data_IF_119096390927
#
_entry.id   IF_119096390927
#
_cell.length_a   1.000
_cell.length_b   1.000
_cell.length_c   1.000
_cell.angle_alpha   90.00
_cell.angle_beta   90.00
_cell.angle_gamma   90.00
#
_symmetry.space_group_name_H-M   'P 1'
#
loop_
_entity.id
_entity.type
_entity.pdbx_description
1 polymer ?
#
# COMPACT_ATOMS: atom_id res chain seq x y z
N UNK A 1 18.67 -23.60 44.64
CA UNK A 1 17.75 -22.69 44.63
C UNK A 1 16.99 -22.30 43.11
N UNK A 2 16.19 -22.25 42.89
CA UNK A 2 15.47 -22.54 41.52
C UNK A 2 15.90 -21.08 41.11
N UNK A 3 16.41 -21.17 39.95
CA UNK A 3 16.67 -20.50 38.63
C UNK A 3 15.77 -19.47 38.46
N UNK A 4 15.49 -18.10 38.21
CA UNK A 4 14.54 -17.09 37.51
C UNK A 4 15.32 -16.97 36.47
N UNK A 5 14.70 -17.25 35.02
CA UNK A 5 14.93 -16.23 33.80
C UNK A 5 13.49 -16.14 32.82
N UNK A 6 13.82 -15.03 32.09
CA UNK A 6 12.45 -14.46 31.23
C UNK A 6 13.37 -14.74 29.63
N UNK A 7 12.46 -15.32 28.92
CA UNK A 7 12.52 -15.06 27.81
C UNK A 7 11.26 -14.01 26.83
N UNK A 8 11.99 -14.12 25.65
CA UNK A 8 11.37 -12.85 24.74
C UNK A 8 9.80 -13.40 24.13
N UNK A 9 8.90 -13.04 23.85
CA UNK A 9 8.09 -13.29 23.29
C UNK A 9 6.81 -12.97 22.21
N UNK A 10 7.05 -13.62 21.58
CA UNK A 10 6.44 -13.06 20.32
C UNK A 10 5.21 -13.62 19.21
N UNK A 11 4.01 -12.29 19.62
CA UNK A 11 2.93 -12.94 19.09
C UNK A 11 3.05 -12.34 17.65
N UNK A 12 2.41 -12.91 16.53
CA UNK A 12 2.01 -12.54 14.71
C UNK A 12 0.19 -12.55 15.18
N UNK A 13 -0.27 -11.06 15.31
CA UNK A 13 -1.56 -10.95 14.60
C UNK A 13 -2.12 -11.04 13.32
N UNK A 14 -2.58 -11.90 13.26
CA UNK A 14 -2.49 -12.66 11.39
C UNK A 14 -4.01 -11.15 11.34
N UNK A 15 -3.47 -10.47 10.66
CA UNK A 15 -4.04 -9.78 10.02
C UNK A 15 -3.92 -9.22 8.51
N UNK A 16 -3.94 -8.51 7.83
CA UNK A 16 -4.48 -8.84 6.09
C UNK A 16 -5.42 -7.24 6.06
N UNK A 17 -5.55 -6.96 4.91
CA UNK A 17 -6.22 -6.23 3.68
C UNK A 17 -6.91 -6.72 2.81
N UNK A 18 -8.19 -6.17 3.14
CA UNK A 18 -8.67 -5.90 1.50
C UNK A 18 -8.56 -4.80 0.65
N UNK A 19 -7.17 -3.99 0.83
CA UNK A 19 -6.98 -3.19 -0.16
C UNK A 19 -6.46 -3.87 -1.89
N UNK A 20 -8.10 -3.19 -2.72
CA UNK A 20 -7.81 -3.63 -4.01
C UNK A 20 -6.53 -3.15 -4.88
N UNK A 21 -6.08 -3.76 -5.51
CA UNK A 21 -4.89 -3.43 -6.24
C UNK A 21 -5.41 -3.23 -7.83
N UNK A 22 -5.29 -1.54 -8.70
CA UNK A 22 -6.16 -1.22 -9.71
C UNK A 22 -4.85 -0.85 -10.47
N UNK A 23 -5.08 -1.29 -11.99
CA UNK A 23 -4.43 -0.57 -12.82
C UNK A 23 -5.33 0.11 -13.79
N UNK A 24 -4.90 1.02 -14.35
CA UNK A 24 -5.96 1.96 -15.00
C UNK A 24 -4.54 2.49 -16.31
N UNK A 25 -5.26 2.71 -17.62
CA UNK A 25 -4.53 3.45 -18.69
C UNK A 25 -5.36 4.29 -19.31
N UNK A 26 -4.71 5.68 -19.53
CA UNK A 26 -4.92 6.75 -19.75
C UNK A 26 -4.20 7.67 -21.07
N UNK A 27 -4.96 8.05 -21.78
CA UNK A 27 -3.90 8.44 -22.72
C UNK A 27 -4.67 9.70 -23.34
N UNK A 28 -4.11 10.58 -24.39
CA UNK A 28 -4.06 12.08 -25.08
C UNK A 28 -3.19 11.68 -26.25
N UNK A 29 -3.14 12.72 -26.89
CA UNK A 29 -2.78 13.02 -28.24
C UNK A 29 -3.02 14.55 -28.88
N UNK A 30 -1.57 15.62 -28.66
CA UNK A 30 -2.24 16.86 -29.08
C UNK A 30 -1.37 17.32 -29.57
N UNK A 31 -0.76 19.06 -29.55
CA UNK A 31 0.26 19.68 -29.57
C UNK A 31 1.63 20.03 -28.65
N UNK A 32 2.16 20.03 -29.04
CA UNK A 32 3.27 20.12 -27.41
C UNK A 32 2.92 21.54 -26.93
N UNK A 33 2.86 21.36 -25.72
CA UNK A 33 3.49 22.63 -24.95
C UNK A 33 4.61 23.65 -25.22
N UNK A 34 5.04 24.91 -25.24
CA UNK A 34 6.37 25.11 -25.52
C UNK A 34 6.18 26.37 -25.00
N UNK A 35 7.26 26.92 -24.06
CA UNK A 35 7.37 28.25 -23.55
C UNK A 35 7.79 28.32 -22.17
N UNK A 36 7.89 29.25 -21.34
CA UNK A 36 8.16 29.24 -20.28
C UNK A 36 7.24 28.61 -18.81
N UNK A 37 7.40 27.75 -18.61
CA UNK A 37 6.60 27.44 -17.64
C UNK A 37 5.89 27.74 -16.47
N UNK A 38 6.13 29.17 -16.06
CA UNK A 38 5.32 29.71 -15.16
C UNK A 38 3.96 30.47 -15.22
N UNK A 39 3.29 30.11 -16.39
CA UNK A 39 1.74 30.65 -16.89
C UNK A 39 1.11 29.68 -17.76
N UNK A 40 1.88 27.82 -17.34
CA UNK A 40 1.02 26.96 -18.54
C UNK A 40 -0.42 27.59 -18.44
N UNK A 41 -1.50 27.58 -17.45
CA UNK A 41 -2.77 27.53 -17.82
C UNK A 41 -3.29 28.66 -18.77
N UNK A 42 -2.21 29.68 -19.15
CA UNK A 42 -2.90 29.87 -20.58
C UNK A 42 -2.40 29.94 -21.50
N UNK A 43 -1.48 28.83 -21.79
CA UNK A 43 -1.34 27.63 -22.97
C UNK A 43 -1.88 26.84 -23.26
N UNK A 44 -2.70 26.22 -22.48
CA UNK A 44 -3.48 24.93 -22.67
C UNK A 44 -4.67 25.47 -23.29
N UNK A 45 -4.86 24.93 -24.53
CA UNK A 45 -6.02 24.60 -25.55
C UNK A 45 -6.25 23.34 -25.13
N UNK A 46 -7.80 23.20 -25.62
CA UNK A 46 -8.10 22.06 -25.56
C UNK A 46 -7.27 21.17 -26.99
N UNK A 47 -6.43 21.86 -27.62
CA UNK A 47 -5.37 20.75 -28.83
C UNK A 47 -4.51 20.14 -27.87
N UNK A 48 -3.80 20.56 -26.66
CA UNK A 48 -2.70 19.99 -25.71
C UNK A 48 -2.83 18.69 -25.52
N UNK A 49 -1.89 17.76 -25.75
CA UNK A 49 -1.72 16.55 -24.95
C UNK A 49 -1.42 16.38 -23.53
N UNK A 50 -3.00 15.82 -22.98
CA UNK A 50 -3.06 15.68 -21.71
C UNK A 50 -4.07 14.24 -20.78
N UNK A 51 -2.95 14.01 -19.80
CA UNK A 51 -3.88 13.19 -18.98
C UNK A 51 -3.86 13.59 -18.00
N UNK A 52 -5.86 12.86 -17.64
CA UNK A 52 -6.01 13.39 -15.93
C UNK A 52 -6.45 12.09 -15.24
N UNK A 53 -6.05 12.08 -14.28
CA UNK A 53 -6.72 11.05 -13.14
C UNK A 53 -6.62 11.19 -12.05
N UNK A 54 -7.52 10.56 -10.98
CA UNK A 54 -7.76 10.62 -9.98
C UNK A 54 -7.48 9.30 -8.82
N UNK A 55 -6.61 9.75 -7.85
CA UNK A 55 -6.49 8.83 -6.89
C UNK A 55 -7.57 8.88 -5.70
N UNK A 56 -8.04 7.98 -5.37
CA UNK A 56 -9.18 8.13 -4.72
C UNK A 56 -8.75 8.22 -3.15
N UNK A 57 -9.93 8.30 -2.12
CA UNK A 57 -9.67 8.65 -0.87
C UNK A 57 -8.63 8.19 0.13
N UNK A 58 -7.97 7.89 0.54
CA UNK A 58 -6.52 7.00 1.48
C UNK A 58 -6.32 6.22 0.73
N UNK A 59 -6.15 6.06 -0.66
CA UNK A 59 -5.22 5.61 -1.29
C UNK A 59 -3.84 5.83 -2.17
N UNK A 60 -3.03 5.13 -2.15
CA UNK A 60 -1.50 5.35 -2.64
C UNK A 60 -1.95 5.21 -4.58
N UNK A 61 -1.30 5.84 -5.09
CA UNK A 61 -0.60 5.32 -6.74
C UNK A 61 0.75 5.63 -7.12
N UNK A 62 1.40 4.34 -8.00
CA UNK A 62 2.00 4.44 -8.84
C UNK A 62 2.40 4.62 -10.08
N UNK A 63 3.00 5.83 -10.69
CA UNK A 63 2.15 6.21 -11.91
C UNK A 63 3.57 6.26 -13.12
N UNK A 64 2.89 5.70 -14.14
CA UNK A 64 4.54 5.44 -15.35
C UNK A 64 3.57 6.70 -16.73
N UNK A 65 4.01 7.43 -16.84
CA UNK A 65 3.90 8.32 -17.68
C UNK A 65 4.77 8.51 -19.08
N UNK A 66 4.77 8.35 -20.16
CA UNK A 66 5.45 7.68 -21.38
C UNK A 66 4.46 9.01 -22.18
N UNK A 67 5.82 10.10 -22.60
CA UNK A 67 5.78 10.97 -23.76
C UNK A 67 6.27 11.01 -24.96
N UNK A 68 5.62 10.42 -26.13
CA UNK A 68 6.24 10.26 -27.32
C UNK A 68 6.00 11.11 -28.22
N UNK A 69 7.17 11.67 -29.31
CA UNK A 69 7.12 12.64 -30.43
C UNK A 69 6.60 11.99 -30.98
N UNK A 70 5.78 12.37 -31.34
CA UNK A 70 4.93 11.75 -32.96
C UNK A 70 5.12 12.31 -33.99
N UNK A 71 6.14 11.75 -35.16
CA UNK A 71 6.92 11.78 -36.46
C UNK A 71 8.67 12.43 -36.55
N UNK A 72 9.34 11.37 -35.49
CA UNK A 72 10.31 11.31 -35.28
C UNK A 72 11.82 12.31 -35.33
N UNK A 73 11.58 13.29 -34.80
CA UNK A 73 12.18 14.48 -34.14
C UNK A 73 12.91 14.19 -32.98
N UNK A 74 13.69 13.23 -33.17
CA UNK A 74 14.77 12.93 -31.70
C UNK A 74 15.30 14.25 -31.15
N UNK A 75 15.18 15.23 -32.19
CA UNK A 75 16.11 16.76 -31.49
C UNK A 75 14.92 17.29 -30.31
N UNK A 76 14.19 16.58 -30.90
CA UNK A 76 13.03 16.97 -29.52
C UNK A 76 13.20 16.38 -27.96
N UNK A 77 13.57 15.25 -28.09
CA UNK A 77 13.92 14.94 -26.76
C UNK A 77 14.88 15.11 -25.66
N UNK A 78 15.85 15.80 -26.16
CA UNK A 78 17.00 16.83 -25.39
C UNK A 78 16.63 17.88 -24.42
N UNK A 79 15.12 18.42 -24.72
CA UNK A 79 15.15 19.38 -24.26
C UNK A 79 13.12 19.08 -24.05
N UNK A 80 12.83 17.94 -23.90
CA UNK A 80 11.06 17.24 -23.01
C UNK A 80 11.43 17.29 -21.82
N UNK A 81 10.56 17.31 -21.27
CA UNK A 81 9.99 17.43 -19.71
C UNK A 81 8.52 17.42 -19.76
N UNK A 82 8.47 16.63 -18.53
CA UNK A 82 7.40 16.41 -18.13
C UNK A 82 6.72 16.93 -16.69
N UNK A 83 5.68 17.72 -16.45
CA UNK A 83 5.10 18.12 -15.00
C UNK A 83 3.72 17.34 -15.33
N UNK A 84 3.53 16.99 -13.64
CA UNK A 84 2.37 16.85 -12.98
C UNK A 84 1.77 17.45 -12.03
N UNK A 85 0.56 18.17 -11.95
CA UNK A 85 -0.03 19.13 -11.21
C UNK A 85 -1.18 18.53 -10.72
N UNK A 86 -1.74 19.18 -9.12
CA UNK A 86 -2.72 18.84 -8.50
C UNK A 86 -3.51 19.83 -8.61
N UNK A 87 -5.21 19.31 -8.34
CA UNK A 87 -5.82 20.43 -8.59
C UNK A 87 -6.15 20.40 -7.20
N UNK A 88 -6.50 21.79 -6.86
CA UNK A 88 -6.95 22.35 -5.47
C UNK A 88 -8.18 22.98 -5.76
N UNK A 89 -9.52 22.10 -4.79
CA UNK A 89 -10.66 22.68 -4.79
C UNK A 89 -10.57 23.76 -3.80
N UNK A 90 -9.81 24.28 -3.52
CA UNK A 90 -9.63 25.17 -2.13
C UNK A 90 -9.66 26.30 -2.90
N UNK A 91 -8.46 26.12 -4.20
CA UNK A 91 -8.09 27.61 -4.93
C UNK A 91 -8.81 27.59 -6.46
N UNK A 92 -9.50 27.10 -6.71
CA UNK A 92 -9.94 25.83 -8.11
C UNK A 92 -8.96 26.57 -8.74
N UNK A 93 -7.88 25.65 -8.80
CA UNK A 93 -6.59 25.85 -9.69
C UNK A 93 -5.74 24.94 -9.70
N UNK A 94 -5.01 24.89 -10.63
CA UNK A 94 -3.89 23.60 -10.73
C UNK A 94 -2.86 23.94 -9.93
N UNK A 95 -2.17 23.62 -9.30
CA UNK A 95 -1.13 23.40 -8.87
C UNK A 95 0.10 22.39 -9.35
N UNK A 96 1.67 23.01 -9.98
CA UNK A 96 2.63 22.00 -10.06
C UNK A 96 3.64 21.59 -8.93
N UNK A 97 3.52 19.82 -8.73
CA UNK A 97 3.91 19.90 -7.68
C UNK A 97 4.89 18.80 -7.93
N UNK A 98 5.05 18.14 -9.41
CA UNK A 98 6.10 17.33 -10.11
C UNK A 98 6.76 18.00 -11.42
N UNK A 99 8.13 18.58 -11.62
CA UNK A 99 8.33 19.61 -12.57
C UNK A 99 9.74 18.74 -13.11
N UNK A 100 10.18 17.76 -14.12
CA UNK A 100 11.36 17.30 -14.01
C UNK A 100 12.31 18.61 -15.21
N UNK A 101 12.05 19.55 -14.88
CA UNK A 101 13.15 20.70 -15.14
C UNK A 101 14.24 21.26 -14.26
N UNK A 102 13.39 20.68 -12.76
CA UNK A 102 13.90 21.21 -11.76
C UNK A 102 14.84 19.77 -11.37
N UNK A 103 15.96 20.18 -10.39
CA UNK A 103 16.83 19.05 -10.44
C UNK A 103 17.06 18.02 -9.61
N UNK A 104 15.75 18.49 -8.63
CA UNK A 104 15.05 17.05 -7.94
C UNK A 104 14.23 15.62 -8.27
N UNK A 105 13.83 16.56 -9.29
CA UNK A 105 12.76 15.79 -10.28
C UNK A 105 13.56 14.79 -11.34
N UNK A 106 14.48 15.41 -11.92
CA UNK A 106 15.22 15.11 -13.07
C UNK A 106 15.72 13.63 -13.17
N UNK A 107 15.95 13.27 -12.00
CA UNK A 107 16.07 11.63 -11.84
C UNK A 107 15.06 10.52 -12.22
N UNK A 108 14.19 10.96 -12.33
CA UNK A 108 12.78 10.42 -12.41
C UNK A 108 12.74 10.36 -13.81
N UNK A 109 12.61 11.03 -14.65
CA UNK A 109 13.33 11.34 -16.08
C UNK A 109 14.01 10.46 -16.61
N UNK A 110 13.66 9.07 -17.77
CA UNK A 110 14.61 8.26 -18.23
C UNK A 110 14.16 8.75 -19.89
N UNK A 111 15.42 9.07 -20.78
CA UNK A 111 14.70 9.09 -21.94
C UNK A 111 15.20 7.67 -23.19
N UNK A 112 14.18 7.33 -23.51
CA UNK A 112 13.93 6.67 -24.50
C UNK A 112 14.28 7.17 -26.00
N UNK A 113 14.09 5.63 -26.78
CA UNK A 113 14.45 5.95 -28.14
C UNK A 113 13.35 6.96 -28.99
N UNK A 114 12.16 7.20 -28.53
CA UNK A 114 11.46 7.62 -28.88
C UNK A 114 10.72 9.06 -28.35
N UNK A 115 11.10 9.15 -26.94
CA UNK A 115 10.16 9.58 -25.86
C UNK A 115 11.10 9.82 -24.51
N UNK A 116 10.38 10.23 -23.46
CA UNK A 116 10.39 10.54 -22.12
C UNK A 116 9.47 9.51 -21.24
N UNK A 117 10.25 9.00 -20.84
CA UNK A 117 9.61 7.94 -19.18
C UNK A 117 9.23 8.74 -17.89
N UNK A 118 8.32 9.27 -17.12
CA UNK A 118 8.56 10.10 -16.22
C UNK A 118 7.94 8.51 -14.66
N UNK A 119 8.79 8.22 -13.88
CA UNK A 119 8.21 7.70 -12.89
C UNK A 119 7.97 7.56 -11.46
N UNK A 120 6.84 7.72 -11.14
CA UNK A 120 6.38 8.70 -9.91
C UNK A 120 5.49 7.35 -8.79
N UNK A 121 6.63 7.53 -7.93
CA UNK A 121 6.03 6.44 -6.60
C UNK A 121 5.01 7.19 -5.94
N UNK A 122 4.06 6.41 -4.94
CA UNK A 122 3.28 6.99 -3.59
C UNK A 122 2.71 8.64 -4.15
N UNK A 123 2.14 8.57 -5.44
CA UNK A 123 1.11 9.51 -4.88
C UNK A 123 0.61 9.58 -3.95
N UNK A 124 -0.35 10.77 -3.51
CA UNK A 124 -1.83 10.17 -2.25
C UNK A 124 -2.81 10.36 -2.91
N UNK A 125 -3.88 10.39 -2.62
CA UNK A 125 -5.15 11.07 -2.80
C UNK A 125 -5.10 12.03 -3.78
N UNK A 126 -6.47 12.25 -4.79
CA UNK A 126 -6.40 13.58 -5.12
C UNK A 126 -6.55 13.90 -6.87
N UNK A 127 -6.94 14.74 -7.36
CA UNK A 127 -7.04 14.63 -8.97
C UNK A 127 -5.70 15.45 -9.49
N UNK A 128 -5.47 14.78 -10.37
CA UNK A 128 -3.82 15.12 -10.68
C UNK A 128 -4.19 15.33 -12.87
N UNK A 129 -3.59 15.62 -12.91
CA UNK A 129 -2.93 15.89 -14.75
C UNK A 129 -1.84 16.36 -14.73
N UNK A 130 -1.38 15.18 -16.10
CA UNK A 130 0.17 15.37 -16.60
C UNK A 130 0.11 16.10 -17.76
N UNK A 131 1.25 16.38 -18.00
CA UNK A 131 1.44 16.84 -19.28
C UNK A 131 3.01 17.24 -19.74
N UNK A 132 3.06 16.80 -21.23
CA UNK A 132 4.75 16.83 -21.77
C UNK A 132 5.00 18.16 -22.08
N UNK A 133 5.99 18.63 -21.61
CA UNK A 133 6.50 20.12 -22.75
C UNK A 133 7.77 20.02 -23.40
N UNK A 134 8.11 20.85 -24.18
CA UNK A 134 9.71 21.47 -24.34
C UNK A 134 10.26 22.82 -24.59
N UNK A 135 11.05 23.06 -23.90
CA UNK A 135 11.81 24.59 -23.60
C UNK A 135 11.90 25.46 -24.93
N UNK A 136 12.49 24.09 -26.04
CA UNK A 136 12.19 25.18 -27.61
C UNK A 136 11.58 25.31 -28.14
N UNK A 137 11.54 27.39 -29.17
CA UNK A 137 10.74 27.23 -29.75
C UNK A 137 10.74 26.49 -30.96
N UNK A 138 11.44 25.43 -31.65
CA UNK A 138 11.93 24.75 -32.62
C UNK A 138 10.49 24.03 -32.34
N UNK A 139 9.57 23.25 -31.14
CA UNK A 139 9.04 22.49 -31.13
C UNK A 139 7.73 22.74 -31.45
N UNK A 140 7.09 24.30 -31.53
CA UNK A 140 5.92 24.96 -32.02
C UNK A 140 5.53 24.16 -33.09
N UNK A 141 4.30 23.53 -32.99
CA UNK A 141 3.41 22.82 -34.48
C UNK A 141 3.80 21.09 -34.38
N UNK A 142 4.38 20.95 -33.01
CA UNK A 142 4.69 19.10 -32.90
C UNK A 142 3.95 18.51 -32.15
N UNK A 143 3.61 17.19 -32.59
CA UNK A 143 2.70 16.29 -31.67
C UNK A 143 3.08 15.82 -31.40
N UNK A 144 2.82 15.36 -29.87
CA UNK A 144 2.81 14.45 -29.09
C UNK A 144 2.17 13.33 -28.55
N UNK A 145 1.88 12.01 -27.95
CA UNK A 145 1.11 11.43 -26.96
C UNK A 145 2.03 11.58 -25.70
N UNK A 146 0.93 11.51 -24.83
CA UNK A 146 1.26 11.42 -23.52
C UNK A 146 0.19 9.91 -22.90
N UNK A 147 1.15 8.87 -22.29
CA UNK A 147 0.47 8.00 -21.96
C UNK A 147 0.63 7.74 -20.78
N UNK A 148 -0.05 7.61 -19.53
CA UNK A 148 -0.55 7.12 -17.87
C UNK A 148 -1.10 6.01 -17.63
N UNK A 149 -0.10 5.11 -17.33
CA UNK A 149 -0.44 3.85 -16.59
C UNK A 149 -0.47 4.58 -14.93
N UNK A 150 -1.47 4.26 -14.04
CA UNK A 150 -2.21 4.54 -12.62
C UNK A 150 -2.02 3.25 -12.05
N UNK A 151 -1.52 2.40 -11.03
CA UNK A 151 -1.23 1.60 -10.57
C UNK A 151 -2.03 2.04 -9.11
N UNK A 152 -3.33 2.11 -8.86
CA UNK A 152 -3.24 2.78 -7.68
C UNK A 152 -3.61 1.13 -6.37
N UNK A 153 -3.43 1.61 -5.34
CA UNK A 153 -3.43 0.78 -3.75
C UNK A 153 -4.55 1.23 -3.23
N UNK A 154 -5.55 1.08 -3.31
CA UNK A 154 -7.02 1.27 -2.23
C UNK A 154 -6.67 1.78 -0.78
N UNK A 155 -7.12 2.36 0.06
CA UNK A 155 -6.98 2.41 1.09
C UNK A 155 -6.64 1.66 2.33
N UNK A 156 -8.01 0.02 1.96
CA UNK A 156 -8.52 -1.21 2.21
C UNK A 156 -8.63 -0.94 3.81
N UNK A 157 -9.47 -2.14 4.37
CA UNK A 157 -9.53 -2.21 5.59
C UNK A 157 -9.04 -3.15 6.08
N UNK A 158 -8.31 -2.86 7.31
CA UNK A 158 -8.16 -4.39 7.97
C UNK A 158 -8.75 -5.56 8.55
N UNK A 159 -8.54 -6.35 8.35
CA UNK A 159 -8.99 -7.72 8.07
C UNK A 159 -8.72 -8.40 9.05
N UNK A 160 -8.59 -9.45 10.29
CA UNK A 160 -8.04 -10.48 11.33
C UNK A 160 -8.39 -10.30 12.60
N UNK A 161 -7.85 -11.14 13.43
CA UNK A 161 -8.00 -10.56 14.88
C UNK A 161 -7.17 -9.54 15.37
N UNK A 162 -7.82 -8.68 15.96
CA UNK A 162 -7.60 -7.33 16.42
C UNK A 162 -7.32 -7.48 18.26
N UNK A 163 -7.52 -8.60 18.44
CA UNK A 163 -7.20 -8.88 19.79
C UNK A 163 -6.59 -10.35 20.23
N UNK A 164 -5.77 -10.15 20.91
CA UNK A 164 -5.21 -11.42 21.43
C UNK A 164 -4.74 -11.78 22.84
N UNK A 165 -5.04 -12.72 23.52
CA UNK A 165 -4.85 -13.06 24.80
C UNK A 165 -4.04 -14.70 25.21
N UNK A 166 -2.55 -14.49 25.67
CA UNK A 166 -2.03 -14.96 26.41
C UNK A 166 -0.72 -14.68 27.90
N UNK A 167 0.27 -15.09 27.97
CA UNK A 167 0.72 -15.26 29.07
C UNK A 167 2.03 -15.10 29.01
N UNK A 168 2.87 -13.82 29.53
CA UNK A 168 3.97 -13.87 29.23
C UNK A 168 5.13 -14.94 29.92
N UNK A 169 4.58 -15.79 31.20
CA UNK A 169 5.54 -16.57 31.73
C UNK A 169 5.31 -17.94 31.53
N UNK A 170 3.82 -17.96 30.77
CA UNK A 170 3.21 -19.60 30.46
C UNK A 170 3.95 -19.95 29.15
N UNK A 171 3.45 -19.45 28.25
CA UNK A 171 3.31 -19.43 26.95
C UNK A 171 4.76 -19.99 26.45
N UNK A 172 4.81 -21.33 25.18
CA UNK A 172 6.42 -21.44 24.93
C UNK A 172 5.99 -20.51 23.54
N UNK A 173 7.17 -19.63 23.64
CA UNK A 173 7.73 -19.29 22.00
C UNK A 173 8.40 -20.03 21.15
N UNK A 174 8.22 -20.81 19.64
CA UNK A 174 8.69 -21.68 19.44
C UNK A 174 10.55 -21.12 19.00
N UNK A 175 10.33 -19.81 19.30
CA UNK A 175 11.97 -19.07 18.76
C UNK A 175 12.59 -19.33 20.35
N UNK A 176 12.10 -18.78 21.51
CA UNK A 176 12.65 -17.69 22.65
C UNK A 176 12.71 -18.82 23.51
N UNK A 177 11.61 -20.25 23.92
CA UNK A 177 10.89 -21.02 24.62
C UNK A 177 10.17 -20.90 25.47
N UNK A 178 10.34 -20.75 26.90
CA UNK A 178 9.29 -20.59 27.96
C UNK A 178 10.16 -19.96 28.83
N UNK A 179 9.79 -19.28 29.84
CA UNK A 179 10.35 -18.48 31.14
C UNK A 179 10.84 -19.58 32.19
N UNK A 180 11.98 -19.64 32.60
CA UNK A 180 12.22 -20.68 34.05
C UNK A 180 11.65 -20.01 34.99
N UNK A 181 10.32 -19.88 35.64
CA UNK A 181 9.52 -19.59 36.60
C UNK A 181 9.10 -19.96 37.91
N UNK A 182 10.04 -20.05 38.94
CA UNK A 182 9.45 -20.90 40.02
C UNK A 182 7.91 -20.16 40.44
N UNK A 183 7.43 -21.03 41.47
CA UNK A 183 5.74 -20.80 41.80
C UNK A 183 6.05 -19.42 42.59
N UNK A 184 4.65 -18.99 42.24
CA UNK A 184 4.70 -17.55 42.80
C UNK A 184 5.22 -16.65 42.09
N UNK A 185 6.10 -16.28 41.21
CA UNK A 185 6.42 -15.65 40.28
C UNK A 185 5.12 -14.74 39.59
N UNK A 186 5.64 -13.48 39.83
CA UNK A 186 4.98 -12.58 39.29
C UNK A 186 5.56 -11.45 38.48
N UNK A 187 5.00 -10.39 37.02
CA UNK A 187 5.17 -9.44 36.86
C UNK A 187 4.70 -8.13 37.90
N UNK A 188 5.84 -7.36 37.42
CA UNK A 188 5.76 -6.30 38.66
C UNK A 188 5.76 -5.22 37.69
N UNK A 189 6.57 -4.67 36.71
CA UNK A 189 6.64 -3.57 35.92
C UNK A 189 6.71 -4.10 34.35
N UNK A 190 6.13 -3.11 33.65
CA UNK A 190 6.12 -3.18 32.22
C UNK A 190 6.33 -2.06 31.65
N UNK A 191 7.33 -1.91 30.68
CA UNK A 191 7.92 -0.62 30.32
C UNK A 191 7.47 -0.58 28.33
N UNK A 192 7.10 -0.01 27.98
CA UNK A 192 6.37 0.40 26.65
C UNK A 192 7.68 0.84 25.96
N UNK A 193 7.91 0.55 24.80
CA UNK A 193 8.49 1.55 23.52
C UNK A 193 8.56 3.09 23.66
N UNK A 194 8.29 3.90 24.45
CA UNK A 194 8.44 4.81 24.41
C UNK A 194 9.54 5.15 25.76
N UNK A 195 9.59 4.01 26.79
CA UNK A 195 10.35 3.79 27.88
C UNK A 195 9.65 4.44 29.19
N UNK A 196 7.98 4.39 28.71
CA UNK A 196 7.47 4.73 30.13
C UNK A 196 7.13 3.31 30.64
N UNK A 197 7.30 3.09 32.34
CA UNK A 197 7.05 2.13 33.05
C UNK A 197 5.93 2.46 33.72
N UNK A 198 4.97 1.06 33.81
CA UNK A 198 3.75 1.00 34.52
C UNK A 198 4.06 -0.45 35.59
N UNK A 199 3.45 0.03 36.68
CA UNK A 199 3.77 -1.24 37.51
C UNK A 199 2.61 -1.38 37.76
N UNK A 200 2.88 -3.11 37.70
CA UNK A 200 1.83 -4.03 37.87
C UNK A 200 1.72 -4.69 39.28
N UNK A 201 0.41 -4.44 39.78
CA UNK A 201 -0.56 -4.23 41.13
C UNK A 201 -1.22 -5.60 41.42
N UNK A 202 -1.86 -5.56 42.45
CA UNK A 202 -2.48 -6.64 42.50
C UNK A 202 -4.01 -6.82 41.68
N UNK A 203 -4.45 -5.74 41.14
CA UNK A 203 -5.13 -5.77 39.91
C UNK A 203 -4.65 -5.66 38.33
N UNK A 204 -4.90 -6.17 37.35
CA UNK A 204 -4.60 -5.70 36.17
C UNK A 204 -3.87 -4.29 36.04
N UNK A 205 -2.66 -4.39 34.96
CA UNK A 205 -2.38 -2.83 34.83
C UNK A 205 -2.40 -2.89 33.21
N UNK A 206 -2.78 -2.08 32.53
CA UNK A 206 -3.10 -1.23 31.18
C UNK A 206 -1.71 -0.68 30.60
N UNK A 207 -1.37 -0.81 29.69
CA UNK A 207 0.11 -0.16 29.44
C UNK A 207 -0.66 0.62 27.68
N UNK A 208 -0.56 1.75 27.13
CA UNK A 208 -0.91 1.92 25.70
C UNK A 208 0.52 1.78 25.09
N UNK A 209 0.48 1.18 24.41
CA UNK A 209 1.86 1.14 23.46
C UNK A 209 1.20 2.23 22.05
N UNK A 210 2.07 1.89 20.72
CA UNK A 210 2.08 2.53 19.58
C UNK A 210 0.87 2.39 18.93
N UNK A 211 0.31 1.22 18.57
CA UNK A 211 -0.36 0.56 17.85
C UNK A 211 -1.81 0.03 18.54
N UNK A 212 -1.77 -0.61 20.09
CA UNK A 212 -2.62 -0.76 20.17
C UNK A 212 -2.29 -0.92 22.16
N UNK A 213 -3.05 -1.14 22.90
CA UNK A 213 -3.35 -1.21 24.42
C UNK A 213 -2.70 -2.73 24.95
N UNK A 214 -2.09 -3.11 25.88
CA UNK A 214 -1.62 -4.10 26.28
C UNK A 214 -2.27 -3.71 28.29
N UNK A 215 -3.51 -4.89 28.32
CA UNK A 215 -3.53 -5.28 29.42
C UNK A 215 -3.22 -6.18 30.67
N UNK A 216 -2.39 -6.56 31.26
CA UNK A 216 -1.47 -7.56 31.85
C UNK A 216 -1.87 -7.86 33.21
N UNK A 217 -2.04 -9.16 33.77
CA UNK A 217 -2.32 -9.19 35.08
C UNK A 217 -0.68 -10.03 35.92
N UNK A 218 -0.65 -9.61 37.28
CA UNK A 218 0.73 -10.04 37.80
C UNK A 218 1.23 -11.89 37.68
N UNK A 219 0.07 -12.64 37.05
CA UNK A 219 0.35 -13.96 37.12
C UNK A 219 0.91 -14.11 35.55
N UNK A 220 0.72 -12.90 34.09
CA UNK A 220 1.54 -12.98 33.32
C UNK A 220 1.34 -12.98 32.40
N UNK A 221 -0.61 -13.50 32.97
CA UNK A 221 -1.87 -13.31 31.68
C UNK A 221 -2.55 -12.47 30.96
N UNK A 222 -2.28 -11.76 29.65
CA UNK A 222 -2.53 -10.37 29.15
C UNK A 222 -3.44 -10.71 27.77
N UNK A 223 -3.70 -9.20 27.32
CA UNK A 223 -4.89 -9.44 26.62
C UNK A 223 -3.89 -8.19 25.85
N UNK A 224 -3.83 -8.23 24.37
CA UNK A 224 -3.47 -6.66 23.27
C UNK A 224 -4.96 -6.54 22.99
N UNK A 225 -5.18 -5.69 22.29
CA UNK A 225 -6.01 -5.16 21.46
C UNK A 225 -5.92 -3.41 20.71
N UNK A 226 -5.51 -3.81 19.55
CA UNK A 226 -5.94 -2.74 18.29
C UNK A 226 -6.14 -1.31 18.93
N UNK A 227 -5.56 -0.11 19.03
CA UNK A 227 -6.77 1.05 19.14
C UNK A 227 -6.93 1.71 18.00
N UNK A 228 -6.48 1.31 16.75
CA UNK A 228 -6.33 1.99 15.39
C UNK A 228 -6.30 0.89 14.22
N UNK A 229 -7.12 0.99 13.89
CA UNK A 229 -7.46 -0.41 12.05
C UNK A 229 -6.78 0.52 10.90
N UNK A 230 -5.96 0.87 11.14
CA UNK A 230 -5.33 1.78 9.02
C UNK A 230 -4.64 0.40 8.94
N UNK A 231 -4.34 0.15 7.66
CA UNK A 231 -3.82 -0.61 7.09
C UNK A 231 -2.33 -0.19 6.96
N UNK A 232 -1.88 1.11 7.01
CA UNK A 232 -1.15 1.38 7.40
C UNK A 232 -0.07 0.90 8.44
N UNK A 233 -0.71 0.60 9.42
CA UNK A 233 -0.22 -0.62 10.50
C UNK A 233 0.35 -1.88 10.30
N UNK A 234 -0.23 -2.48 9.08
CA UNK A 234 0.57 -3.77 8.64
C UNK A 234 1.83 -4.00 8.96
N UNK A 235 2.55 -4.81 8.79
CA UNK A 235 4.21 -5.70 9.38
C UNK A 235 4.99 -4.38 10.91
N UNK A 236 4.50 -3.64 11.24
CA UNK A 236 4.49 -3.03 12.67
C UNK A 236 4.49 -3.94 13.88
N UNK A 237 5.81 -3.44 14.41
CA UNK A 237 5.37 -3.97 16.15
C UNK A 237 5.34 -3.38 17.08
N UNK A 238 4.52 -3.60 18.17
CA UNK A 238 4.72 -3.13 19.22
C UNK A 238 5.23 -4.14 20.36
N UNK A 239 6.28 -3.03 20.94
CA UNK A 239 6.96 -4.01 22.05
C UNK A 239 6.84 -3.43 23.52
N UNK A 240 6.85 -4.62 24.38
CA UNK A 240 6.46 -4.10 25.59
C UNK A 240 7.52 -5.18 26.90
N UNK A 241 8.49 -4.32 27.32
CA UNK A 241 9.82 -4.87 28.74
C UNK A 241 8.85 -5.46 29.32
N UNK A 242 8.67 -6.65 30.05
CA UNK A 242 8.37 -7.15 31.30
C UNK A 242 9.25 -7.41 32.42
N UNK A 243 9.13 -7.02 33.63
CA UNK A 243 9.85 -7.49 34.76
C UNK A 243 8.90 -8.55 35.85
N UNK A 244 9.90 -10.27 36.21
CA UNK A 244 9.06 -10.81 36.68
C UNK A 244 10.13 -11.02 38.00
N UNK A 245 9.10 -11.40 39.15
CA UNK A 245 10.35 -11.29 40.42
C UNK A 245 10.01 -12.78 41.23
N UNK A 246 10.90 -13.37 41.46
CA UNK A 246 10.83 -14.65 41.97
C UNK A 246 11.32 -14.38 43.56
N UNK A 247 10.92 -14.76 45.37
CA UNK A 247 12.03 -14.85 46.04
C UNK A 247 13.03 -13.93 45.91
N UNK A 248 12.46 -12.32 45.26
CA UNK A 248 13.56 -11.61 45.46
C UNK A 248 14.13 -10.99 44.20
N UNK A 249 14.67 -12.25 43.43
CA UNK A 249 15.02 -12.31 42.22
C UNK A 249 14.43 -11.46 41.29
N UNK A 250 14.71 -10.94 39.85
CA UNK A 250 14.23 -9.79 39.27
C UNK A 250 15.01 -10.67 37.77
N UNK A 251 13.83 -10.80 36.88
CA UNK A 251 14.44 -11.03 35.53
C UNK A 251 13.71 -10.40 34.32
N UNK A 252 13.98 -10.05 33.13
CA UNK A 252 13.67 -8.97 32.35
C UNK A 252 13.18 -10.05 30.43
N UNK A 253 12.37 -9.77 29.72
CA UNK A 253 12.19 -9.76 28.60
C UNK A 253 11.18 -9.32 28.11
N UNK A 254 11.11 -9.13 26.65
CA UNK A 254 10.24 -8.74 25.97
C UNK A 254 9.05 -9.32 25.42
N UNK A 255 7.97 -8.88 25.23
CA UNK A 255 6.93 -9.21 24.43
C UNK A 255 6.22 -8.18 23.59
N UNK A 256 6.56 -8.86 21.98
CA UNK A 256 6.75 -8.09 20.76
C UNK A 256 5.66 -8.54 19.89
N UNK A 257 4.40 -7.65 19.28
CA UNK A 257 3.86 -7.77 19.31
C UNK A 257 3.58 -7.37 17.90
N UNK A 258 3.65 -8.55 16.77
CA UNK A 258 2.99 -8.04 15.20
C UNK A 258 2.31 -7.84 14.43
N UNK A 259 2.26 -6.66 13.77
CA UNK A 259 0.66 -6.34 13.18
C UNK A 259 0.68 -7.25 12.11
N UNK A 260 0.69 -8.24 11.78
CA UNK A 260 0.47 -8.59 10.09
C UNK A 260 1.40 -9.06 9.62
N UNK A 261 1.49 -8.79 8.34
CA UNK A 261 2.85 -9.08 7.41
C UNK A 261 2.61 -7.74 6.46
N UNK A 262 3.75 -6.63 6.70
CA UNK A 262 3.70 -5.86 5.29
C UNK A 262 3.38 -5.98 3.83
N UNK A 263 2.39 -6.36 2.96
CA UNK A 263 1.62 -6.32 2.14
C UNK A 263 3.14 -5.59 1.21
N UNK A 264 3.93 -4.79 1.08
CA UNK A 264 5.06 -4.04 0.58
C UNK A 264 6.09 -4.53 0.77
N UNK A 265 6.36 -5.71 1.87
CA UNK A 265 7.77 -5.96 2.06
C UNK A 265 8.27 -6.88 0.62
N UNK A 266 9.11 -6.79 0.11
CA UNK A 266 9.74 -7.18 -0.91
C UNK A 266 9.98 -8.87 -0.38
N UNK A 267 9.41 -9.88 -1.68
CA UNK A 267 9.08 -11.10 -0.55
C UNK A 267 7.74 -11.60 -0.80
N UNK A 268 6.98 -11.09 0.03
CA UNK A 268 5.27 -11.22 0.06
C UNK A 268 4.57 -11.54 -0.71
N UNK A 269 4.66 -13.14 -1.25
CA UNK A 269 3.19 -13.59 -2.11
C UNK A 269 2.23 -13.69 -1.51
N UNK A 270 1.54 -12.51 -1.72
CA UNK A 270 0.17 -12.39 -1.49
C UNK A 270 -0.18 -13.42 -3.03
N UNK A 271 -1.29 -14.49 -2.50
CA UNK A 271 -2.09 -15.41 -3.41
C UNK A 271 -3.35 -14.67 -4.07
N UNK A 272 -3.24 -13.89 -4.68
CA UNK A 272 -4.81 -13.28 -4.93
C UNK A 272 -5.75 -14.48 -5.53
N UNK A 273 -6.43 -15.19 -4.75
CA UNK A 273 -7.50 -16.01 -5.76
C UNK A 273 -8.09 -15.01 -6.48
N UNK A 274 -7.37 -15.41 -8.02
CA UNK A 274 -8.32 -14.64 -8.85
C UNK A 274 -9.28 -15.80 -9.58
N UNK A 275 -10.61 -15.41 -8.92
CA UNK A 275 -11.70 -16.08 -9.29
C UNK A 275 -12.28 -15.83 -10.32
N UNK A 276 -11.50 -15.92 -11.32
CA UNK A 276 -11.73 -15.58 -12.94
C UNK A 276 -13.14 -16.76 -12.99
N UNK A 277 -14.41 -15.88 -13.10
CA UNK A 277 -15.24 -16.81 -13.31
C UNK A 277 -15.92 -16.89 -15.11
N UNK A 278 -15.95 -17.66 -15.69
CA UNK A 278 -16.07 -17.86 -17.13
C UNK A 278 -17.74 -18.49 -17.28
N UNK A 279 -18.56 -17.44 -17.25
CA UNK A 279 -20.14 -17.72 -17.81
C UNK A 279 -19.91 -18.43 -19.07
N UNK A 280 -20.29 -19.66 -19.38
CA UNK A 280 -20.60 -20.18 -20.85
C UNK A 280 -21.60 -19.86 -21.29
N UNK A 281 -22.40 -19.34 -22.25
CA UNK A 281 -23.60 -19.19 -22.52
C UNK A 281 -23.78 -20.26 -23.77
N UNK A 282 -24.69 -21.00 -23.06
CA UNK A 282 -24.37 -22.34 -23.50
C UNK A 282 -26.14 -22.23 -24.46
N UNK A 283 -25.94 -21.06 -25.65
CA UNK A 283 -27.25 -20.91 -26.90
C UNK A 283 -27.02 -22.22 -27.49
N UNK A 284 -28.02 -22.76 -27.27
CA UNK A 284 -28.32 -24.47 -28.22
C UNK A 284 -29.19 -24.04 -28.94
N UNK A 285 -28.98 -24.32 -30.25
CA UNK A 285 -29.81 -24.24 -31.42
C UNK A 285 -30.18 -25.70 -31.85
N UNK A 286 -31.24 -26.08 -31.80
CA UNK A 286 -31.68 -27.41 -32.05
C UNK A 286 -31.74 -27.07 -33.04
N UNK A 287 -31.07 -27.39 -34.54
CA UNK A 287 -31.89 -27.93 -35.93
C UNK A 287 -32.92 -28.84 -36.03
N UNK A 288 -33.46 -29.01 -36.03
CA UNK A 288 -34.81 -29.65 -36.38
C UNK A 288 -34.31 -30.07 -37.90
N UNK A 289 -34.02 -31.26 -38.13
CA UNK A 289 -34.01 -31.86 -39.58
C UNK A 289 -35.37 -32.40 -40.42
N UNK A 290 -36.17 -32.25 -39.71
CA UNK A 290 -37.84 -32.57 -40.09
C UNK A 290 -37.97 -33.96 -39.80
N UNK A 291 -38.91 -34.54 -40.10
CA UNK A 291 -39.29 -36.23 -40.03
C UNK A 291 -38.77 -36.67 -41.16
N UNK A 292 -38.70 -37.94 -40.82
CA UNK A 292 -37.75 -38.92 -42.13
C UNK A 292 -38.63 -39.63 -42.88
N UNK A 293 -38.82 -39.90 -43.72
CA UNK A 293 -39.95 -40.59 -44.77
C UNK A 293 -39.64 -41.69 -44.92
N UNK A 294 -40.18 -43.13 -44.61
CA UNK A 294 -39.81 -44.16 -45.05
C UNK A 294 -41.10 -44.55 -45.55
N UNK A 295 -41.21 -44.50 -46.40
CA UNK A 295 -42.33 -45.11 -47.53
C UNK A 295 -42.22 -46.99 -47.71
N UNK A 296 -43.68 -47.08 -46.62
CA UNK A 296 -43.69 -48.93 -46.48
C UNK A 296 -45.32 -48.73 -47.20
N UNK A 297 -45.27 -50.24 -47.75
CA UNK A 297 -46.84 -50.95 -48.27
C UNK A 297 -46.11 -50.82 -49.92
N UNK A 298 -47.34 -51.88 -50.49
CA UNK A 298 -48.17 -53.12 -49.57
C UNK A 298 -47.65 -54.80 -50.25
N UNK A 299 -48.08 -55.51 -48.95
CA UNK A 299 -47.64 -56.61 -49.08
C UNK A 299 -48.90 -57.44 -50.74
#
# INVERSE_FOLDING_TARGET
MLVLSASDNAVLLDLTTDAAVTTESYSDWGLLVVGALGNIASLLGNDSAQVTFTIDEGASADIVLEASATGGLLSLLSSMGVMVQQYSAATDAWTTVIDTSNAQWASLLTIGSNGVTLNVDNLTEGTYRALAYNTTLLAVGSFISLDATVTQIAAGILVGETSFSGNVITDADPEHGTDVAPAGTVVTQVTNSAGDVVTVTQDAATIQGTYGTLTINPDGSYTYTLTDIATTHLGQTDSFTYTIIANGVTANASLNISLGTDINAPGNVITVDDAASITFDATVAAIDNGVSSQNDLPC
#
